data_IF_444088932771
#
_entry.id   IF_444088932771
#
_cell.length_a   1.000
_cell.length_b   1.000
_cell.length_c   1.000
_cell.angle_alpha   90.00
_cell.angle_beta   90.00
_cell.angle_gamma   90.00
#
_symmetry.space_group_name_H-M   'P 1'
#
loop_
_entity.id
_entity.type
_entity.pdbx_description
1 polymer ?
#
# COMPACT_ATOMS: atom_id res chain seq x y z
N UNK A 1 11.47 -8.45 -5.41
CA UNK A 1 12.14 -8.95 -4.56
C UNK A 1 11.06 -9.47 -3.07
N UNK A 2 11.21 -10.55 -2.63
CA UNK A 2 10.45 -11.17 -1.81
C UNK A 2 10.08 -10.14 -0.51
N UNK A 3 11.72 -9.74 -0.22
CA UNK A 3 12.01 -8.79 1.22
C UNK A 3 11.11 -7.39 0.71
N UNK A 4 11.11 -6.44 0.12
CA UNK A 4 10.74 -5.61 -0.07
C UNK A 4 9.10 -5.84 -0.05
N UNK A 5 8.77 -6.83 -0.99
CA UNK A 5 7.01 -7.31 -0.44
C UNK A 5 6.82 -7.53 1.09
N UNK A 6 7.31 -8.52 1.88
CA UNK A 6 7.25 -8.84 3.31
C UNK A 6 7.08 -7.35 4.17
N UNK A 7 8.13 -6.57 3.33
CA UNK A 7 8.58 -5.21 4.91
C UNK A 7 7.39 -3.73 4.49
N UNK A 8 6.65 -3.95 3.10
CA UNK A 8 5.23 -3.32 2.75
C UNK A 8 4.17 -3.87 3.63
N UNK A 9 4.40 -4.94 3.52
CA UNK A 9 3.22 -5.91 4.13
C UNK A 9 2.78 -5.29 5.76
N UNK A 10 4.12 -4.73 6.47
CA UNK A 10 4.49 -3.99 7.62
C UNK A 10 3.23 -2.49 7.98
N UNK A 11 2.89 -2.04 6.85
CA UNK A 11 2.46 -0.89 6.39
C UNK A 11 0.86 -0.72 7.58
N UNK A 12 0.04 -1.66 7.47
CA UNK A 12 -1.11 -1.31 8.32
C UNK A 12 -0.26 -1.91 10.01
N UNK A 13 0.11 -2.49 10.14
CA UNK A 13 0.85 -2.89 11.23
C UNK A 13 1.67 -1.37 12.18
N UNK A 14 2.37 -0.78 10.89
CA UNK A 14 3.13 0.58 11.42
C UNK A 14 1.67 1.92 11.72
N UNK A 15 1.15 1.59 10.69
CA UNK A 15 -0.44 2.46 10.72
C UNK A 15 -1.22 2.32 11.84
N UNK A 16 -1.58 1.18 12.35
CA UNK A 16 -2.32 0.76 13.43
C UNK A 16 -1.51 1.58 14.93
N UNK A 17 0.15 1.06 14.80
CA UNK A 17 0.98 1.37 16.39
C UNK A 17 1.11 2.69 16.17
N UNK A 18 1.58 3.46 14.78
CA UNK A 18 1.18 4.72 14.84
C UNK A 18 -0.53 5.57 14.96
N UNK A 19 -1.08 4.69 15.05
CA UNK A 19 -2.58 5.80 14.78
C UNK A 19 -2.90 5.50 16.48
N UNK A 20 -2.76 4.31 16.96
CA UNK A 20 -3.01 4.01 19.01
C UNK A 20 -2.02 5.33 19.54
N UNK A 21 -0.95 5.34 19.36
CA UNK A 21 -0.19 6.63 19.94
C UNK A 21 -0.52 7.57 19.34
N UNK A 22 -1.04 7.93 18.57
CA UNK A 22 -1.13 9.78 18.08
C UNK A 22 -2.58 10.06 17.94
N UNK A 23 -3.45 9.16 17.97
CA UNK A 23 -5.18 8.90 18.21
C UNK A 23 -5.69 8.41 18.88
N UNK A 24 -6.14 8.83 20.23
CA UNK A 24 -6.55 7.82 21.20
C UNK A 24 -8.09 7.77 20.95
N UNK A 25 -8.54 7.98 20.09
CA UNK A 25 -9.84 7.55 19.55
C UNK A 25 -9.66 5.88 18.34
N UNK A 26 -8.60 5.98 17.81
CA UNK A 26 -8.40 5.29 17.19
C UNK A 26 -7.64 3.92 17.82
N UNK A 27 -7.65 3.63 19.15
CA UNK A 27 -7.30 2.95 19.88
C UNK A 27 -7.90 1.14 20.04
N UNK A 28 -7.26 0.71 19.13
CA UNK A 28 -7.68 -0.88 18.90
C UNK A 28 -8.28 -1.55 20.20
N UNK A 29 -9.48 -2.13 19.63
CA UNK A 29 -9.93 -3.05 20.79
C UNK A 29 -8.61 -4.67 20.76
N UNK A 30 -8.93 -5.23 21.64
CA UNK A 30 -7.97 -6.65 21.67
C UNK A 30 -8.40 -7.41 20.40
N UNK A 31 -9.54 -7.29 20.02
CA UNK A 31 -9.93 -8.28 18.57
C UNK A 31 -9.37 -8.06 17.44
N UNK A 32 -9.83 -6.32 17.28
CA UNK A 32 -9.09 -5.43 16.38
C UNK A 32 -7.88 -5.96 16.19
N UNK A 33 -6.71 -5.96 17.56
CA UNK A 33 -5.22 -6.17 17.40
C UNK A 33 -4.95 -7.86 16.96
N UNK A 34 -5.95 -8.59 17.19
CA UNK A 34 -5.54 -10.12 16.94
C UNK A 34 -5.81 -10.18 15.48
N UNK A 35 -7.30 -9.90 14.92
CA UNK A 35 -7.54 -9.96 13.82
C UNK A 35 -6.50 -9.51 12.62
N UNK A 36 -6.18 -7.98 13.27
CA UNK A 36 -4.80 -7.58 12.49
C UNK A 36 -3.51 -8.47 11.96
N UNK A 37 -3.15 -8.93 13.43
CA UNK A 37 -1.98 -9.84 13.61
C UNK A 37 -2.33 -11.36 12.64
N UNK A 38 -3.23 -11.72 12.57
CA UNK A 38 -3.74 -12.91 12.07
C UNK A 38 -3.64 -12.74 10.31
N UNK A 39 -4.23 -10.98 9.89
CA UNK A 39 -4.15 -10.90 9.40
C UNK A 39 -2.86 -11.05 8.29
N UNK A 40 -2.03 -10.16 8.77
CA UNK A 40 -0.26 -10.26 8.85
C UNK A 40 0.31 -11.22 8.54
N UNK A 41 -0.08 -12.27 9.41
CA UNK A 41 0.02 -13.56 9.15
C UNK A 41 -0.19 -13.94 8.43
N UNK A 42 -1.28 -14.06 8.14
CA UNK A 42 -2.31 -14.99 6.41
C UNK A 42 -1.36 -15.04 5.25
N UNK A 43 -0.91 -13.05 5.08
CA UNK A 43 -0.13 -12.26 4.16
C UNK A 43 1.04 -12.37 3.91
N UNK A 44 2.31 -13.12 5.49
CA UNK A 44 3.57 -13.50 5.08
C UNK A 44 3.48 -15.06 4.64
N UNK A 45 2.35 -15.89 4.47
CA UNK A 45 2.11 -17.06 4.13
C UNK A 45 1.57 -16.97 2.61
N UNK A 46 0.85 -16.27 2.20
CA UNK A 46 1.22 -16.08 1.04
C UNK A 46 2.18 -15.19 0.21
N UNK A 47 2.73 -14.12 0.45
CA UNK A 47 3.56 -13.61 -0.26
C UNK A 47 4.86 -14.58 -0.24
N UNK A 48 5.43 -15.45 0.80
CA UNK A 48 6.47 -15.84 0.78
C UNK A 48 6.14 -18.01 0.34
N UNK A 49 4.96 -17.69 -0.47
CA UNK A 49 4.28 -19.25 -0.86
C UNK A 49 4.69 -20.35 -0.56
N UNK A 50 5.23 -20.83 0.70
CA UNK A 50 6.41 -22.25 1.03
C UNK A 50 7.84 -21.52 0.78
N UNK A 51 8.43 -20.44 -0.09
CA UNK A 51 9.81 -20.37 -0.45
C UNK A 51 10.15 -19.23 0.22
N UNK A 52 10.77 -19.37 1.21
CA UNK A 52 11.74 -18.41 2.18
C UNK A 52 13.11 -18.66 1.79
N UNK A 53 13.15 -17.48 0.55
CA UNK A 53 14.47 -17.37 -0.09
C UNK A 53 14.17 -15.62 0.30
N UNK A 54 15.00 -15.44 1.36
CA UNK A 54 15.62 -13.63 2.20
C UNK A 54 16.90 -13.72 1.13
N UNK A 55 16.67 -12.55 -0.04
CA UNK A 55 18.24 -11.89 -0.42
C UNK A 55 18.11 -10.89 0.64
N UNK A 56 19.15 -10.70 1.25
CA UNK A 56 19.17 -9.34 2.75
C UNK A 56 19.84 -8.74 1.29
N UNK A 57 19.06 -6.97 1.24
CA UNK A 57 19.84 -5.99 0.38
C UNK A 57 19.64 -4.56 1.71
N UNK A 58 20.94 -4.73 2.10
CA UNK A 58 20.53 -3.52 3.67
C UNK A 58 20.06 -2.69 2.90
N UNK A 59 20.36 -2.23 2.08
CA UNK A 59 20.39 -0.71 1.41
C UNK A 59 18.73 -0.37 0.99
N UNK A 60 18.30 -1.21 0.33
CA UNK A 60 16.93 -1.65 -0.32
C UNK A 60 15.90 -1.71 0.61
N UNK A 61 16.21 -2.91 1.79
CA UNK A 61 15.00 -3.10 2.74
C UNK A 61 14.89 -1.71 4.02
N UNK A 62 15.96 -1.30 4.07
CA UNK A 62 16.16 0.00 4.67
C UNK A 62 15.08 1.32 3.66
N UNK A 63 15.12 0.94 2.46
CA UNK A 63 14.38 2.12 2.02
C UNK A 63 13.23 1.44 1.40
N UNK A 64 12.73 0.51 1.61
CA UNK A 64 11.68 -0.34 1.55
C UNK A 64 10.88 0.18 3.01
N UNK A 65 11.58 0.00 3.96
CA UNK A 65 10.85 0.14 5.42
C UNK A 65 10.98 1.74 5.69
N UNK A 66 11.18 2.94 5.66
CA UNK A 66 11.40 4.06 5.13
C UNK A 66 10.30 4.22 4.46
N UNK A 67 10.01 4.21 3.37
CA UNK A 67 8.41 3.91 2.62
C UNK A 67 7.75 3.24 3.35
N UNK A 68 7.28 2.60 4.00
CA UNK A 68 6.09 1.95 4.98
C UNK A 68 5.94 2.52 5.98
N UNK A 69 7.00 3.27 6.44
CA UNK A 69 6.76 4.17 7.75
C UNK A 69 6.36 5.83 6.86
N UNK A 70 6.43 6.10 6.10
CA UNK A 70 6.19 7.32 5.09
C UNK A 70 4.41 7.17 5.08
N UNK A 71 4.58 5.95 4.12
CA UNK A 71 2.98 5.32 4.28
C UNK A 71 1.87 5.45 5.17
N UNK A 72 2.55 5.14 6.26
CA UNK A 72 1.17 5.50 7.54
C UNK A 72 1.46 6.62 8.35
N UNK A 73 2.78 7.66 8.40
CA UNK A 73 2.44 8.87 8.49
C UNK A 73 1.53 9.68 7.12
N UNK A 74 1.61 9.39 6.35
CA UNK A 74 0.95 10.14 5.24
C UNK A 74 -0.66 9.88 5.41
N UNK A 75 -1.06 8.48 5.62
CA UNK A 75 -2.16 7.66 6.11
C UNK A 75 -3.18 8.47 7.62
N UNK A 76 -2.50 8.70 8.55
CA UNK A 76 -2.87 9.76 9.75
C UNK A 76 -2.93 11.10 9.26
N UNK A 77 -1.77 11.40 8.46
CA UNK A 77 -1.82 13.07 8.56
C UNK A 77 -2.92 13.32 7.37
N UNK A 78 -3.23 12.73 6.14
CA UNK A 78 -4.25 12.52 5.26
C UNK A 78 -6.09 12.07 6.26
N UNK A 79 -5.81 11.79 7.25
CA UNK A 79 -6.89 11.87 7.42
C UNK A 79 -7.37 13.02 8.66
N UNK A 80 -6.54 13.36 9.25
CA UNK A 80 -6.71 14.82 10.62
C UNK A 80 -6.74 15.68 9.09
N UNK A 81 -6.56 16.12 7.75
CA UNK A 81 -6.65 16.86 7.13
C UNK A 81 -8.24 16.60 6.16
N UNK A 82 -8.69 15.56 6.38
CA UNK A 82 -9.78 15.50 5.78
C UNK A 82 -10.90 15.86 6.85
N UNK A 83 -10.56 16.18 8.34
CA UNK A 83 -11.10 16.69 9.29
C UNK A 83 -11.88 18.37 8.85
N UNK A 84 -10.67 18.84 8.16
CA UNK A 84 -10.80 20.17 7.81
C UNK A 84 -11.22 20.68 6.31
N UNK A 85 -10.54 19.69 5.68
CA UNK A 85 -10.28 20.01 3.94
C UNK A 85 -11.21 18.60 3.20
N UNK A 86 -11.63 19.34 1.91
CA UNK A 86 -12.16 18.53 1.21
C UNK A 86 -11.22 17.48 1.09
N UNK A 87 -11.64 16.00 0.35
CA UNK A 87 -10.71 14.78 -0.46
C UNK A 87 -10.20 15.80 -1.08
N UNK A 88 -10.83 15.96 -2.34
CA UNK A 88 -10.54 16.70 -3.88
C UNK A 88 -8.95 17.59 -3.74
N UNK A 89 -9.17 18.08 -2.74
CA UNK A 89 -8.20 19.51 -2.09
C UNK A 89 -7.36 18.69 -1.62
N UNK A 90 -6.71 17.93 -0.88
CA UNK A 90 -6.12 17.27 -0.39
C UNK A 90 -5.19 16.29 -1.65
N UNK A 91 -6.31 15.84 -2.07
CA UNK A 91 -5.45 14.53 -3.25
C UNK A 91 -5.03 15.63 -4.26
N UNK A 92 -5.05 16.93 -4.61
CA UNK A 92 -4.67 17.83 -5.72
C UNK A 92 -3.26 18.52 -4.45
N UNK A 93 -3.36 18.67 -3.76
CA UNK A 93 -1.97 19.08 -3.21
C UNK A 93 -1.09 18.54 -2.84
N UNK A 94 -1.58 16.79 -2.62
CA UNK A 94 -0.62 15.37 -2.47
C UNK A 94 0.20 15.46 -3.82
N UNK A 95 -0.61 15.51 -4.96
CA UNK A 95 0.43 15.14 -6.15
C UNK A 95 1.13 16.61 -6.53
N UNK A 96 0.42 17.73 -6.49
CA UNK A 96 1.31 18.74 -6.39
C UNK A 96 2.72 18.99 -5.57
N UNK A 97 2.43 18.49 -4.34
CA UNK A 97 3.64 18.22 -3.76
C UNK A 97 4.83 17.16 -3.98
N UNK A 98 4.14 16.10 -4.58
CA UNK A 98 5.06 15.12 -4.95
C UNK A 98 5.73 15.04 -5.87
N UNK A 99 4.80 15.89 -7.19
CA UNK A 99 5.52 15.87 -8.32
C UNK A 99 7.18 17.40 -7.80
N UNK A 100 6.67 18.14 -7.14
CA UNK A 100 7.36 18.92 -6.69
C UNK A 100 8.69 18.54 -5.95
N UNK A 101 8.32 17.65 -5.27
CA UNK A 101 9.53 17.08 -4.30
C UNK A 101 10.56 15.86 -5.05
N UNK A 102 9.80 15.47 -6.11
CA UNK A 102 10.04 14.44 -7.30
C UNK A 102 11.82 15.18 -8.23
N UNK A 103 11.41 16.53 -8.33
CA UNK A 103 12.38 17.03 -9.21
C UNK A 103 13.79 16.81 -8.38
N UNK A 104 13.96 17.18 -7.17
CA UNK A 104 15.46 16.91 -6.65
C UNK A 104 16.03 15.49 -6.89
N UNK A 105 14.71 14.59 -6.74
CA UNK A 105 15.25 13.26 -7.02
C UNK A 105 15.72 12.62 -8.00
N UNK A 106 15.08 13.21 -9.22
CA UNK A 106 15.47 13.27 -10.66
C UNK A 106 17.16 13.56 -10.59
N UNK A 107 17.10 14.96 -10.16
CA UNK A 107 18.71 15.11 -10.16
C UNK A 107 19.70 14.29 -9.33
N UNK A 108 19.37 13.99 -8.38
CA UNK A 108 20.04 12.47 -7.85
C UNK A 108 20.52 11.48 -8.24
N UNK A 109 19.51 11.02 -9.01
CA UNK A 109 19.75 9.74 -9.81
C UNK A 109 20.22 9.94 -11.13
N UNK A 110 19.76 11.49 -11.20
CA UNK A 110 21.17 11.62 -12.88
C UNK A 110 22.62 11.77 -12.51
N UNK A 111 22.83 11.74 -11.26
CA UNK A 111 24.44 12.13 -11.03
C UNK A 111 24.56 13.78 -11.25
N UNK A 112 23.33 14.33 -10.97
CA UNK A 112 23.36 16.04 -11.01
C UNK A 112 23.73 16.70 -12.76
N UNK A 113 23.69 15.46 -13.69
CA UNK A 113 23.44 15.97 -15.15
C UNK A 113 21.75 16.04 -15.52
N UNK A 114 21.33 17.36 -15.64
CA UNK A 114 20.31 17.83 -16.17
C UNK A 114 19.76 17.39 -17.71
N UNK A 115 20.55 16.78 -18.02
CA UNK A 115 20.59 16.28 -19.49
C UNK A 115 19.48 15.08 -19.34
N UNK A 116 20.12 14.16 -18.40
CA UNK A 116 20.01 12.59 -17.96
C UNK A 116 18.97 13.04 -17.24
N UNK A 117 18.38 14.02 -16.61
CA UNK A 117 17.34 13.97 -15.31
C UNK A 117 16.44 14.15 -16.47
N UNK A 118 16.09 15.10 -17.13
CA UNK A 118 14.86 14.82 -18.23
C UNK A 118 14.72 14.16 -19.78
N UNK A 119 15.65 13.59 -19.68
CA UNK A 119 15.69 12.37 -20.77
C UNK A 119 14.74 11.05 -20.69
N UNK A 120 13.49 11.45 -21.26
CA UNK A 120 12.29 10.59 -21.63
C UNK A 120 12.22 10.37 -22.51
N UNK A 121 12.03 8.92 -22.65
CA UNK A 121 12.29 8.26 -24.36
C UNK A 121 10.70 8.24 -24.30
N UNK A 122 10.72 9.62 -25.08
CA UNK A 122 9.28 9.83 -25.82
C UNK A 122 8.85 8.52 -26.76
N UNK A 123 9.76 8.02 -27.51
CA UNK A 123 9.66 7.19 -28.78
C UNK A 123 8.67 6.16 -27.97
N UNK A 124 9.44 5.60 -27.21
CA UNK A 124 8.34 4.52 -26.78
C UNK A 124 6.75 4.04 -26.05
N UNK A 125 6.22 6.03 -26.33
CA UNK A 125 4.86 6.26 -26.45
C UNK A 125 4.48 5.97 -28.02
N UNK A 126 5.01 6.28 -28.45
CA UNK A 126 4.72 5.79 -30.13
C UNK A 126 4.10 4.31 -29.88
N UNK A 127 4.19 3.12 -28.89
CA UNK A 127 3.70 2.24 -28.87
C UNK A 127 2.45 2.16 -28.50
N UNK A 128 1.46 1.67 -29.01
CA UNK A 128 -0.04 1.66 -28.22
C UNK A 128 -0.10 0.77 -27.30
N UNK A 129 0.57 0.17 -26.86
CA UNK A 129 0.79 -0.57 -25.62
C UNK A 129 0.90 -0.01 -24.49
N UNK A 130 2.24 0.63 -24.97
CA UNK A 130 2.82 1.68 -23.82
C UNK A 130 1.86 2.93 -23.03
N UNK A 131 1.69 3.40 -24.24
CA UNK A 131 0.54 4.67 -24.04
C UNK A 131 -0.79 3.93 -23.42
N UNK A 132 -1.18 2.89 -23.56
CA UNK A 132 -2.37 2.45 -22.70
C UNK A 132 -2.05 2.24 -21.70
N UNK A 133 -1.08 1.42 -21.59
CA UNK A 133 -0.54 1.02 -20.17
C UNK A 133 -0.27 2.56 -18.98
N UNK A 134 0.49 3.52 -20.01
CA UNK A 134 0.55 4.76 -19.06
C UNK A 134 -0.36 5.31 -18.78
N UNK A 135 -1.44 5.59 -19.58
CA UNK A 135 -2.80 6.24 -19.12
C UNK A 135 -3.52 5.35 -18.38
N UNK A 136 -3.97 3.97 -18.25
CA UNK A 136 -4.30 3.06 -17.31
C UNK A 136 -3.65 3.60 -15.63
N UNK A 137 -2.60 3.04 -15.89
CA UNK A 137 -1.41 3.66 -14.04
C UNK A 137 -2.10 5.13 -14.12
N UNK A 138 -1.90 5.95 -14.84
CA UNK A 138 -2.08 7.42 -14.01
C UNK A 138 -3.19 7.41 -13.80
N UNK A 139 -4.38 7.30 -14.63
CA UNK A 139 -6.10 7.39 -14.67
C UNK A 139 -6.37 6.80 -13.20
N UNK A 140 -6.18 5.28 -13.69
CA UNK A 140 -6.98 4.39 -12.56
C UNK A 140 -6.43 4.21 -11.49
N UNK A 141 -5.04 3.67 -11.46
CA UNK A 141 -4.21 3.40 -10.12
C UNK A 141 -3.61 4.76 -9.72
N UNK A 142 -3.48 5.85 -10.63
CA UNK A 142 -3.07 7.47 -9.29
C UNK A 142 -4.22 8.02 -9.20
N UNK A 143 -5.06 8.67 -10.34
CA UNK A 143 -5.92 9.80 -9.87
C UNK A 143 -7.08 9.06 -8.90
N UNK A 144 -7.65 7.86 -9.52
CA UNK A 144 -8.83 7.32 -8.80
C UNK A 144 -8.61 6.03 -7.97
N UNK A 145 -7.61 5.72 -7.96
CA UNK A 145 -6.71 4.90 -6.49
C UNK A 145 -6.69 6.18 -5.32
N UNK A 146 -6.41 6.99 -5.47
CA UNK A 146 -5.71 7.85 -4.75
C UNK A 146 -7.14 8.57 -4.09
N UNK A 147 -7.92 9.05 -5.15
CA UNK A 147 -9.48 10.11 -4.65
C UNK A 147 -10.11 8.87 -3.53
N UNK A 148 -9.81 7.61 -4.11
CA UNK A 148 -11.03 6.49 -3.44
C UNK A 148 -9.88 6.45 -1.93
N UNK A 149 -8.93 6.15 -2.19
CA UNK A 149 -8.24 6.02 -1.20
C UNK A 149 -7.94 6.74 0.19
N UNK A 150 -8.38 8.03 -0.28
CA UNK A 150 -8.25 9.22 0.71
C UNK A 150 -9.62 9.64 1.28
N UNK A 151 -10.86 9.39 0.55
CA UNK A 151 -11.96 8.79 1.08
C UNK A 151 -12.23 7.89 1.73
N UNK A 152 -11.80 6.77 1.71
CA UNK A 152 -11.76 5.52 2.63
C UNK A 152 -11.55 5.38 3.81
N UNK A 153 -10.18 6.59 4.00
CA UNK A 153 -9.40 6.80 5.39
C UNK A 153 -10.09 7.55 5.88
N UNK A 154 -11.33 8.53 5.47
CA UNK A 154 -12.11 9.67 5.61
C UNK A 154 -13.25 8.97 6.35
N UNK A 155 -13.67 8.02 5.87
CA UNK A 155 -14.99 6.96 6.46
C UNK A 155 -14.51 6.41 7.39
N UNK A 156 -13.51 5.53 7.37
CA UNK A 156 -13.21 4.33 7.30
C UNK A 156 -12.41 4.61 8.60
N UNK A 157 -11.61 5.71 8.94
CA UNK A 157 -10.49 5.62 9.66
C UNK A 157 -9.31 4.83 9.41
N UNK A 158 -7.81 5.30 9.71
CA UNK A 158 -6.49 5.18 9.25
C UNK A 158 -6.21 3.36 9.17
N UNK A 159 -6.67 2.71 10.60
CA UNK A 159 -6.42 1.71 11.06
C UNK A 159 -7.23 0.15 10.39
N UNK A 160 -8.73 0.44 10.30
CA UNK A 160 -9.20 -0.11 9.21
C UNK A 160 -8.90 0.02 7.81
N UNK A 161 -8.95 1.17 7.34
CA UNK A 161 -9.03 1.57 5.63
C UNK A 161 -7.28 0.93 5.57
N UNK A 162 -6.21 1.22 6.85
CA UNK A 162 -5.42 -0.01 6.18
C UNK A 162 -5.36 -1.52 6.29
N UNK A 163 -5.94 -1.88 7.35
CA UNK A 163 -6.26 -3.23 7.20
C UNK A 163 -6.57 -3.79 5.68
N UNK A 164 -7.32 -3.12 5.15
CA UNK A 164 -7.93 -3.47 3.90
C UNK A 164 -6.47 -3.80 2.23
N UNK A 165 -5.47 -3.10 3.18
CA UNK A 165 -4.35 -3.69 1.44
C UNK A 165 -3.97 -4.64 2.18
N UNK A 166 -3.88 -5.78 2.90
CA UNK A 166 -4.18 -6.72 3.29
C UNK A 166 -4.74 -7.75 2.03
N UNK A 167 -5.94 -7.18 1.45
CA UNK A 167 -6.53 -8.20 0.42
C UNK A 167 -5.96 -7.75 -0.90
N UNK A 168 -4.38 -7.31 -1.13
CA UNK A 168 -3.46 -6.92 -1.98
C UNK A 168 -3.86 -8.07 -2.66
N UNK A 169 -2.74 -8.63 -1.83
CA UNK A 169 -2.03 -10.92 -2.21
C UNK A 169 -3.01 -11.58 -2.74
N UNK A 170 -4.62 -11.66 -2.18
CA UNK A 170 -5.70 -12.30 -2.38
C UNK A 170 -6.13 -11.80 -3.75
N UNK A 171 -6.43 -10.42 -4.16
CA UNK A 171 -6.57 -10.46 -5.78
C UNK A 171 -5.59 -10.59 -6.70
N UNK A 172 -4.40 -10.42 -6.15
CA UNK A 172 -2.88 -11.03 -6.83
C UNK A 172 -3.03 -12.32 -7.51
N UNK A 173 -3.34 -13.12 -6.31
CA UNK A 173 -3.20 -14.53 -6.52
C UNK A 173 -4.58 -15.40 -7.56
N UNK A 174 -5.92 -14.59 -7.30
CA UNK A 174 -6.89 -15.11 -8.32
C UNK A 174 -6.93 -14.92 -9.38
N UNK A 175 -5.86 -13.29 -9.77
CA UNK A 175 -5.52 -12.71 -11.00
C UNK A 175 -4.65 -13.94 -11.56
N UNK A 176 -3.49 -14.05 -11.05
CA UNK A 176 -2.55 -15.00 -11.26
C UNK A 176 -3.18 -16.31 -11.58
N UNK A 177 -4.08 -16.85 -11.14
CA UNK A 177 -4.81 -18.02 -11.32
C UNK A 177 -5.56 -17.76 -12.79
N UNK A 178 -6.31 -16.78 -13.04
CA UNK A 178 -7.15 -16.82 -14.03
C UNK A 178 -6.59 -16.32 -15.18
N UNK A 179 -5.43 -15.27 -15.27
CA UNK A 179 -4.58 -14.90 -16.19
C UNK A 179 -3.65 -15.60 -16.92
N UNK A 180 -2.59 -16.35 -15.95
CA UNK A 180 -1.62 -17.15 -16.02
C UNK A 180 -1.47 -18.27 -16.02
N UNK A 181 -2.79 -19.12 -15.35
CA UNK A 181 -2.86 -20.46 -15.09
C UNK A 181 -2.42 -21.20 -14.19
N UNK A 182 -1.81 -20.19 -13.25
CA UNK A 182 -0.63 -20.18 -11.62
C UNK A 182 -1.61 -21.50 -11.21
N UNK A 183 -0.83 -22.63 -10.41
CA UNK A 183 -1.45 -23.47 -9.30
C UNK A 183 -1.13 -22.64 -7.88
N UNK A 184 -2.15 -22.59 -7.21
CA UNK A 184 -2.42 -22.41 -5.94
C UNK A 184 -1.79 -23.77 -5.20
N UNK A 185 -0.57 -22.57 -4.06
CA UNK A 185 0.13 -24.18 -3.12
C UNK A 185 -1.02 -24.16 -2.35
N UNK A 186 -0.95 -25.14 -0.78
CA UNK A 186 -1.74 -25.17 0.06
C UNK A 186 -1.70 -24.21 1.16
N UNK A 187 -0.24 -23.58 1.00
CA UNK A 187 0.17 -22.58 1.71
C UNK A 187 -0.27 -21.31 1.53
N UNK A 188 -0.55 -20.98 0.23
CA UNK A 188 -0.95 -19.53 -0.13
C UNK A 188 -2.27 -19.48 -0.20
N UNK A 189 -3.32 -20.74 -0.24
CA UNK A 189 -4.88 -21.06 0.34
C UNK A 189 -4.90 -20.74 1.48
N UNK A 190 -3.95 -21.37 2.59
CA UNK A 190 -4.28 -20.89 3.96
C UNK A 190 -3.74 -19.91 4.52
N UNK A 191 -2.92 -18.80 3.98
CA UNK A 191 -3.07 -17.82 4.23
C UNK A 191 -4.16 -16.98 3.47
N UNK A 192 -4.47 -17.25 2.47
CA UNK A 192 -5.50 -16.66 2.26
C UNK A 192 -7.34 -16.68 2.92
N UNK A 193 -7.16 -17.56 3.34
CA UNK A 193 -8.60 -18.07 4.51
C UNK A 193 -7.54 -16.93 5.59
N UNK A 194 -6.77 -17.10 6.35
CA UNK A 194 -5.92 -16.58 7.65
C UNK A 194 -6.40 -15.01 7.48
N UNK A 195 -6.29 -14.32 6.12
CA UNK A 195 -6.43 -12.64 5.64
C UNK A 195 -7.58 -12.52 5.81
N UNK A 196 -9.25 -13.50 5.14
CA UNK A 196 -10.03 -13.21 5.20
C UNK A 196 -10.84 -13.21 6.73
N UNK A 197 -10.29 -14.06 7.34
CA UNK A 197 -10.79 -14.71 8.48
C UNK A 197 -10.08 -13.05 9.59
N UNK A 198 -9.23 -13.16 9.78
CA UNK A 198 -8.32 -11.82 9.88
C UNK A 198 -8.99 -10.68 10.37
N UNK A 199 -9.31 -10.45 8.68
CA UNK A 199 -10.01 -9.07 8.50
C UNK A 199 -11.49 -8.61 8.94
N UNK A 200 -12.34 -9.88 8.79
CA UNK A 200 -13.75 -9.88 9.22
C UNK A 200 -13.72 -9.61 11.08
N UNK A 201 -12.49 -10.79 11.59
CA UNK A 201 -12.28 -10.47 12.89
C UNK A 201 -12.12 -8.90 13.58
N UNK A 202 -11.35 -8.34 12.55
CA UNK A 202 -11.02 -6.88 12.87
C UNK A 202 -12.14 -6.02 12.52
N UNK A 203 -13.38 -6.09 11.74
CA UNK A 203 -14.17 -5.45 11.93
C UNK A 203 -15.99 -5.80 12.62
N UNK A 204 -15.98 -7.05 12.92
CA UNK A 204 -16.91 -7.21 13.00
C UNK A 204 -17.32 -6.30 15.03
N UNK A 205 -16.34 -5.38 15.16
CA UNK A 205 -16.90 -4.67 16.00
C UNK A 205 -17.30 -3.20 16.46
N UNK A 206 -17.92 -2.64 15.01
CA UNK A 206 -18.48 -1.58 14.59
C UNK A 206 -20.33 -1.61 15.35
N UNK A 207 -20.91 -2.97 15.49
CA UNK A 207 -22.01 -3.29 15.91
C UNK A 207 -22.59 -3.04 16.87
N UNK A 208 -22.05 -2.57 18.38
CA UNK A 208 -22.35 -2.90 19.53
C UNK A 208 -21.69 -1.34 20.42
N UNK A 209 -22.26 0.07 19.52
CA UNK A 209 -22.66 1.05 20.73
C UNK A 209 -23.45 1.97 19.60
#
# INVERSE_FOLDING_TARGET
>A
SSNVSLIVCTNPLLTMIFGGILYKAERLGKRQVTGCLITFVGMVLVVLNGKFILKLSPVGDMLAFTSSVMWAVYSLVVRRLNGVYSTLFITRKMFFYGALTSIPALFVEAGGDASKAFDIPWHNFAEPVVSLNFLCLTVFSSLFGYLIWNKVLKQLGTVLASNYIYAIPLVTIITAVIALGEHITPVAITGAVAIVAGMVLAEMIKTTD
#
